data_IF_372446135268
#
_entry.id   IF_372446135268
#
_cell.length_a   1.000
_cell.length_b   1.000
_cell.length_c   1.000
_cell.angle_alpha   90.00
_cell.angle_beta   90.00
_cell.angle_gamma   90.00
#
_symmetry.space_group_name_H-M   'P 1'
#
loop_
_entity.id
_entity.type
_entity.pdbx_description
1 polymer ?
#
# COMPACT_ATOMS: atom_id res chain seq x y z
N UNK A 1 -9.52 18.57 -6.96
CA UNK A 1 -8.53 17.64 -6.65
C UNK A 1 -7.16 18.55 -7.02
N UNK A 2 -6.16 19.02 -6.00
CA UNK A 2 -5.54 20.12 -6.25
C UNK A 2 -3.54 19.61 -6.56
N UNK A 3 -3.63 18.41 -6.00
CA UNK A 3 -2.46 17.63 -5.35
C UNK A 3 -2.61 16.32 -5.48
N UNK A 4 -1.83 15.37 -5.82
CA UNK A 4 -1.93 13.70 -5.21
C UNK A 4 -0.45 13.34 -4.90
N UNK A 5 -0.50 12.51 -3.53
CA UNK A 5 0.60 12.65 -3.05
C UNK A 5 0.95 10.96 -2.32
N UNK A 6 2.02 10.64 -2.55
CA UNK A 6 2.25 9.03 -2.05
C UNK A 6 3.19 9.30 -1.59
N UNK A 7 3.29 8.40 0.09
CA UNK A 7 4.69 8.56 1.12
C UNK A 7 4.54 6.90 1.32
N UNK A 8 5.95 6.75 0.90
CA UNK A 8 6.10 5.07 1.37
C UNK A 8 7.42 5.24 1.93
N UNK A 9 6.95 4.26 3.12
CA UNK A 9 7.36 3.96 4.53
C UNK A 9 8.43 2.51 4.51
N UNK A 10 9.46 2.26 3.66
CA UNK A 10 10.09 0.94 3.55
C UNK A 10 10.80 0.75 5.37
N UNK A 11 10.22 -0.91 5.51
CA UNK A 11 10.86 -1.31 6.85
C UNK A 11 11.32 -2.85 6.64
N UNK A 12 12.23 -3.11 7.54
CA UNK A 12 12.77 -4.76 7.18
C UNK A 12 11.68 -5.20 8.49
N UNK A 13 11.61 -6.67 8.08
CA UNK A 13 10.72 -7.89 8.96
C UNK A 13 10.77 -8.98 8.97
N UNK A 14 11.15 -9.85 9.88
CA UNK A 14 11.16 -11.31 10.12
C UNK A 14 10.40 -11.76 11.61
N UNK A 15 10.26 -13.17 11.11
CA UNK A 15 9.48 -13.88 12.62
C UNK A 15 10.59 -14.54 13.79
N UNK A 16 10.43 -13.50 14.88
CA UNK A 16 11.82 -13.75 15.72
C UNK A 16 11.65 -14.93 16.26
N UNK A 17 10.49 -15.92 15.76
CA UNK A 17 10.62 -17.52 16.47
C UNK A 17 11.76 -18.23 15.38
N UNK A 18 12.28 -17.82 14.47
CA UNK A 18 12.58 -18.19 13.43
C UNK A 18 14.21 -17.30 13.24
N UNK A 19 14.60 -16.85 14.42
CA UNK A 19 15.43 -15.73 14.41
C UNK A 19 16.96 -17.33 13.64
N UNK A 20 17.05 -18.15 14.31
CA UNK A 20 17.90 -19.50 13.78
C UNK A 20 17.99 -20.10 13.21
N UNK A 21 16.78 -19.90 12.10
CA UNK A 21 16.37 -20.64 11.26
C UNK A 21 16.94 -19.87 9.36
N UNK A 22 16.99 -20.95 8.66
CA UNK A 22 17.45 -20.02 7.68
C UNK A 22 16.91 -18.92 6.95
N UNK A 23 17.37 -18.27 6.51
CA UNK A 23 17.03 -16.62 5.82
C UNK A 23 15.25 -16.70 5.59
N UNK A 24 15.10 -17.71 4.48
CA UNK A 24 14.32 -17.98 4.10
C UNK A 24 13.00 -18.40 4.72
N UNK A 25 13.51 -19.24 5.90
CA UNK A 25 12.03 -19.18 6.85
C UNK A 25 11.78 -18.24 7.87
N UNK A 26 12.65 -17.37 8.20
CA UNK A 26 12.78 -16.03 9.06
C UNK A 26 11.42 -14.91 7.83
N UNK A 27 11.39 -14.81 6.93
CA UNK A 27 10.93 -14.04 5.75
C UNK A 27 9.97 -14.83 4.74
N UNK A 28 9.38 -16.30 5.25
CA UNK A 28 8.50 -17.10 4.83
C UNK A 28 7.10 -16.19 4.81
N UNK A 29 6.90 -15.75 3.51
CA UNK A 29 5.11 -14.77 3.36
C UNK A 29 4.08 -15.97 4.10
N UNK A 30 4.55 -17.22 3.54
CA UNK A 30 3.11 -18.21 3.95
C UNK A 30 3.04 -17.83 5.75
N UNK A 31 3.51 -17.63 6.51
CA UNK A 31 3.66 -17.33 7.58
C UNK A 31 2.45 -15.77 8.10
N UNK A 32 2.35 -14.86 7.54
CA UNK A 32 2.00 -13.66 7.39
C UNK A 32 0.55 -14.51 6.85
N UNK A 33 -0.52 -14.08 8.33
CA UNK A 33 -1.45 -14.06 8.13
C UNK A 33 -2.30 -13.21 8.53
N UNK A 34 -3.52 -12.41 7.88
CA UNK A 34 -4.15 -11.28 8.82
C UNK A 34 -4.85 -11.66 9.95
N UNK A 35 -5.02 -11.10 10.83
CA UNK A 35 -6.31 -11.30 12.14
C UNK A 35 -7.42 -11.43 11.50
N UNK A 36 -8.52 -12.23 11.49
CA UNK A 36 -9.84 -12.36 11.33
C UNK A 36 -10.12 -10.93 11.48
N UNK A 37 -10.00 -10.29 12.82
CA UNK A 37 -10.77 -8.99 13.28
C UNK A 37 -9.43 -7.65 12.70
N UNK A 38 -8.86 -8.01 11.48
CA UNK A 38 -8.26 -6.82 11.17
C UNK A 38 -8.70 -6.67 9.81
N UNK A 39 -8.87 -5.60 9.86
CA UNK A 39 -9.48 -4.07 8.68
C UNK A 39 -8.65 -4.33 7.29
N UNK A 40 -6.99 -5.52 7.16
CA UNK A 40 -6.45 -5.60 6.24
C UNK A 40 -7.23 -6.77 5.12
N UNK A 41 -7.09 -6.38 3.81
CA UNK A 41 -7.67 -7.81 3.23
C UNK A 41 -6.17 -7.60 2.07
N UNK A 42 -5.99 -8.93 1.97
CA UNK A 42 -5.15 -9.13 0.71
C UNK A 42 -5.78 -9.68 -0.23
N UNK A 43 -5.11 -8.55 -1.41
CA UNK A 43 -5.52 -8.38 -2.43
C UNK A 43 -5.01 -8.65 -3.52
N UNK A 44 -5.70 -10.01 -4.31
CA UNK A 44 -5.03 -11.08 -5.40
C UNK A 44 -5.84 -11.07 -6.23
N UNK A 45 -7.12 -10.49 -6.47
CA UNK A 45 -7.93 -9.16 -7.95
C UNK A 45 -8.22 -8.28 -7.54
N UNK A 46 -8.57 -7.84 -8.52
CA UNK A 46 -9.14 -6.33 -8.90
C UNK A 46 -10.63 -6.91 -7.83
N UNK A 47 -11.35 -5.53 -7.20
CA UNK A 47 -12.51 -5.64 -6.76
C UNK A 47 -13.83 -5.18 -7.41
N UNK A 48 -13.72 -4.45 -8.66
CA UNK A 48 -14.40 -3.60 -9.18
C UNK A 48 -13.76 -3.49 -10.94
N UNK A 49 -14.83 -3.45 -11.87
CA UNK A 49 -14.61 -3.42 -13.45
C UNK A 49 -13.40 -2.60 -13.20
N UNK A 50 -13.63 -1.45 -13.44
CA UNK A 50 -12.50 -0.28 -13.09
C UNK A 50 -10.84 -0.67 -12.87
N UNK A 51 -11.09 -1.23 -11.69
CA UNK A 51 -10.01 -1.70 -11.15
C UNK A 51 -9.70 -3.13 -12.35
N UNK A 52 -10.05 -4.00 -12.60
CA UNK A 52 -9.77 -4.26 -13.59
C UNK A 52 -8.87 -3.91 -14.79
N UNK A 53 -9.83 -3.22 -15.39
CA UNK A 53 -9.09 -2.12 -16.62
C UNK A 53 -7.86 -1.31 -16.64
N UNK A 54 -7.44 -0.70 -15.08
CA UNK A 54 -7.35 -0.54 -14.58
C UNK A 54 -5.43 -1.33 -14.26
N UNK A 55 -5.76 -2.50 -14.02
CA UNK A 55 -4.79 -3.38 -13.66
C UNK A 55 -4.24 -3.97 -15.29
N UNK A 56 -5.08 -4.08 -16.07
CA UNK A 56 -4.89 -4.92 -17.74
C UNK A 56 -3.83 -3.05 -18.43
N UNK A 57 -4.66 -2.30 -18.21
CA UNK A 57 -3.59 -0.68 -18.87
C UNK A 57 -2.00 -1.01 -18.00
N UNK A 58 -1.97 -1.10 -16.83
CA UNK A 58 -0.36 -1.07 -15.91
C UNK A 58 -0.14 -2.21 -15.66
N UNK A 59 -0.76 -3.61 -16.55
CA UNK A 59 0.02 -4.70 -17.04
C UNK A 59 0.60 -4.95 -18.63
N UNK A 60 0.31 -3.77 -19.32
CA UNK A 60 0.52 -3.75 -20.44
C UNK A 60 1.92 -2.75 -20.57
N UNK A 61 1.90 -1.66 -19.86
CA UNK A 61 2.64 -0.98 -19.55
C UNK A 61 3.98 -1.24 -18.89
N UNK A 62 3.93 -1.97 -18.03
CA UNK A 62 4.93 -2.82 -17.35
C UNK A 62 5.34 -4.52 -17.65
N UNK A 63 7.06 -4.34 -18.23
CA UNK A 63 7.36 -5.63 -18.87
C UNK A 63 6.99 -6.69 -17.80
N UNK A 64 6.48 -8.37 -18.72
CA UNK A 64 5.93 -9.52 -17.73
C UNK A 64 6.84 -9.82 -16.54
N UNK A 65 8.07 -9.68 -17.02
CA UNK A 65 9.09 -10.14 -15.54
C UNK A 65 9.10 -9.48 -14.27
N UNK A 66 8.37 -8.20 -14.08
CA UNK A 66 8.34 -7.59 -13.00
C UNK A 66 6.93 -7.46 -13.02
N UNK A 67 5.72 -8.11 -12.87
CA UNK A 67 4.89 -8.46 -12.61
C UNK A 67 4.54 -9.23 -11.48
N UNK A 68 5.32 -10.33 -11.24
CA UNK A 68 5.61 -10.99 -9.72
C UNK A 68 5.83 -9.86 -8.52
N UNK A 69 6.67 -9.09 -8.63
CA UNK A 69 6.83 -8.16 -7.85
C UNK A 69 5.89 -7.18 -7.79
N UNK A 70 5.13 -6.72 -8.83
CA UNK A 70 4.28 -5.66 -8.61
C UNK A 70 2.91 -5.98 -8.13
N UNK A 71 2.46 -7.63 -8.51
CA UNK A 71 1.06 -8.24 -7.91
C UNK A 71 1.80 -9.28 -7.68
N UNK A 72 0.55 -9.47 -6.33
CA UNK A 72 0.40 -10.47 -5.70
C UNK A 72 -0.85 -11.47 -6.33
N UNK A 73 -0.26 -12.24 -7.12
CA UNK A 73 -1.12 -13.64 -7.46
C UNK A 73 -1.69 -14.82 -6.91
N UNK A 74 -2.15 -14.09 -5.38
CA UNK A 74 -2.34 -15.02 -4.61
C UNK A 74 -2.29 -16.08 -4.56
N UNK A 75 -1.20 -17.00 -5.28
CA UNK A 75 -0.23 -18.25 -4.64
C UNK A 75 0.38 -18.36 -3.63
N UNK A 76 0.83 -19.29 -2.86
CA UNK A 76 1.71 -19.59 -2.03
C UNK A 76 3.25 -19.25 -2.11
N UNK A 77 3.41 -19.72 -3.75
CA UNK A 77 4.34 -19.52 -4.36
C UNK A 77 4.81 -17.95 -4.60
N UNK A 78 3.61 -16.39 -4.24
CA UNK A 78 3.78 -15.34 -4.73
C UNK A 78 5.39 -15.06 -3.83
N UNK A 79 6.05 -13.67 -4.93
CA UNK A 79 7.28 -12.97 -4.00
C UNK A 79 6.66 -11.68 -3.13
N UNK A 80 5.29 -11.30 -3.54
CA UNK A 80 4.86 -10.51 -2.94
C UNK A 80 3.44 -10.69 -2.02
N UNK A 81 3.44 -10.22 -1.02
CA UNK A 81 1.95 -9.97 -0.35
C UNK A 81 1.23 -8.82 -0.66
N UNK A 82 0.20 -8.79 -1.23
CA UNK A 82 -0.52 -7.02 -1.15
C UNK A 82 -1.43 -7.05 -0.37
N UNK A 83 -1.69 -6.23 0.84
CA UNK A 83 -2.83 -5.68 1.82
C UNK A 83 -2.76 -4.62 1.39
N UNK A 84 -4.42 -4.39 1.45
CA UNK A 84 -4.75 -2.80 1.60
C UNK A 84 -6.36 -2.70 2.75
N UNK A 85 -6.38 -1.21 3.21
CA UNK A 85 -8.11 -1.31 4.51
C UNK A 85 -9.10 -1.24 3.60
N UNK A 86 -9.91 -2.23 4.32
CA UNK A 86 -11.24 -2.53 4.06
C UNK A 86 -12.19 -1.30 3.96
N UNK A 87 -11.73 -0.27 5.01
CA UNK A 87 -12.38 1.04 5.12
C UNK A 87 -12.11 1.98 4.34
N UNK A 88 -11.83 2.13 3.75
CA UNK A 88 -11.07 2.98 2.23
C UNK A 88 -11.88 2.36 1.03
N UNK A 89 -12.44 1.23 0.83
CA UNK A 89 -13.07 1.00 0.16
C UNK A 89 -14.45 1.73 0.17
N UNK A 90 -15.14 1.82 1.02
CA UNK A 90 -16.11 2.46 0.74
C UNK A 90 -16.29 3.97 0.24
N UNK A 91 -16.85 4.39 -0.73
CA UNK A 91 -16.75 5.93 -0.86
C UNK A 91 -17.06 7.12 -0.72
N UNK A 92 -17.56 6.81 0.85
CA UNK A 92 -17.98 7.25 1.78
C UNK A 92 -16.99 7.62 2.83
N UNK A 93 -15.83 6.95 3.10
CA UNK A 93 -14.95 7.14 3.67
C UNK A 93 -14.71 8.63 3.83
N UNK A 94 -14.37 9.73 5.14
CA UNK A 94 -13.98 10.48 5.25
C UNK A 94 -12.70 10.59 6.15
N UNK A 95 -11.99 9.35 5.88
CA UNK A 95 -10.73 9.61 6.84
C UNK A 95 -9.64 10.49 5.85
N UNK A 96 -8.92 11.21 6.77
CA UNK A 96 -8.04 12.62 6.67
C UNK A 96 -6.39 11.74 7.14
N UNK A 97 -5.50 12.16 6.70
CA UNK A 97 -3.94 12.39 7.12
C UNK A 97 -4.02 13.69 7.77
N UNK A 98 -3.35 14.13 8.40
CA UNK A 98 -2.40 15.56 8.93
C UNK A 98 -1.35 15.28 8.83
N UNK A 99 -1.08 16.73 8.27
CA UNK A 99 0.43 16.95 8.21
C UNK A 99 0.82 17.98 8.62
N UNK A 100 1.47 18.06 9.63
CA UNK A 100 1.95 19.34 10.58
C UNK A 100 3.57 19.35 9.95
N UNK A 101 3.77 20.61 9.29
CA UNK A 101 4.47 21.12 9.48
C UNK A 101 5.05 22.15 10.04
N UNK A 102 6.60 22.33 10.64
CA UNK A 102 7.02 22.58 11.46
C UNK A 102 7.24 24.28 11.01
N UNK A 103 6.58 25.24 12.19
CA UNK A 103 5.93 26.81 11.72
C UNK A 103 5.68 27.14 10.24
N UNK A 104 5.03 26.17 10.11
CA UNK A 104 3.71 26.03 8.99
C UNK A 104 2.58 25.82 9.35
N UNK A 105 1.24 25.71 8.08
CA UNK A 105 0.32 25.15 8.67
C UNK A 105 0.15 23.67 8.80
N UNK A 106 -1.24 23.22 8.68
CA UNK A 106 -1.29 21.52 8.65
C UNK A 106 -2.03 21.59 7.65
N UNK A 107 -1.66 20.07 7.06
CA UNK A 107 -2.08 19.64 5.52
C UNK A 107 -3.28 18.85 6.34
N UNK A 108 -4.47 18.85 5.51
CA UNK A 108 -5.95 17.76 5.82
C UNK A 108 -5.44 16.94 4.75
N UNK A 109 -5.16 15.84 4.45
CA UNK A 109 -5.52 15.32 3.00
C UNK A 109 -6.55 13.98 3.02
N UNK A 110 -6.84 13.49 2.31
CA UNK A 110 -7.82 12.57 1.86
C UNK A 110 -7.16 11.45 1.64
N UNK A 111 -7.36 10.45 2.38
CA UNK A 111 -6.97 8.92 2.00
C UNK A 111 -7.37 8.22 1.16
N UNK A 112 -7.29 8.09 0.13
CA UNK A 112 -7.80 7.20 -0.56
C UNK A 112 -7.40 5.78 -0.43
N UNK A 113 -6.07 5.36 -0.22
CA UNK A 113 -6.02 4.01 0.10
C UNK A 113 -4.71 3.77 1.24
N UNK A 114 -4.75 3.02 1.71
CA UNK A 114 -3.62 2.23 2.20
C UNK A 114 -3.42 0.99 2.15
N UNK A 115 -1.80 1.19 1.94
CA UNK A 115 -1.44 -0.34 1.02
C UNK A 115 -0.07 -0.52 2.10
N UNK A 116 -0.02 -2.42 2.28
CA UNK A 116 1.10 -2.61 2.94
C UNK A 116 1.38 -4.29 2.21
N UNK A 117 2.61 -3.78 1.43
CA UNK A 117 3.74 -4.71 0.80
C UNK A 117 4.56 -5.39 1.91
N UNK A 118 4.48 -7.02 1.90
CA UNK A 118 5.08 -8.11 2.17
C UNK A 118 6.05 -8.58 1.17
N UNK A 119 7.62 -8.75 1.16
CA UNK A 119 8.28 -8.92 -0.10
C UNK A 119 9.00 -10.49 0.51
N UNK A 120 8.97 -11.55 -0.37
CA UNK A 120 9.80 -12.72 0.03
C UNK A 120 11.34 -12.28 0.63
N UNK A 121 12.01 -11.30 0.09
CA UNK A 121 13.19 -10.76 0.70
C UNK A 121 13.13 -10.23 2.31
N UNK A 122 12.30 -10.07 3.39
CA UNK A 122 12.38 -9.80 4.23
C UNK A 122 11.90 -7.82 4.43
N UNK A 123 11.83 -7.79 3.24
CA UNK A 123 11.61 -5.74 2.93
C UNK A 123 9.74 -6.16 2.95
N UNK A 124 9.14 -4.66 3.57
CA UNK A 124 7.99 -4.42 3.66
C UNK A 124 7.81 -3.03 3.17
N UNK A 125 6.42 -2.44 2.46
CA UNK A 125 6.53 -1.00 2.45
C UNK A 125 4.87 -0.80 3.04
N UNK A 126 5.04 0.33 3.54
CA UNK A 126 3.83 0.92 4.21
C UNK A 126 3.87 1.79 3.19
N UNK A 127 2.18 2.53 2.37
CA UNK A 127 2.10 3.45 1.52
C UNK A 127 0.82 3.60 1.93
N UNK A 128 0.89 5.44 1.60
CA UNK A 128 -0.05 6.13 1.97
C UNK A 128 -0.32 6.63 0.47
N UNK A 129 -1.49 6.80 -0.27
CA UNK A 129 -2.59 7.28 -0.96
C UNK A 129 -2.96 8.66 -0.58
N UNK A 130 -2.41 9.36 -1.19
CA UNK A 130 -3.71 10.96 -0.18
C UNK A 130 -3.59 12.21 -1.44
N UNK A 131 -5.46 12.71 -1.38
CA UNK A 131 -5.50 13.86 -2.21
C UNK A 131 -5.90 14.75 -1.25
N UNK A 132 -4.99 15.78 -2.36
CA UNK A 132 -5.60 17.16 -1.57
C UNK A 132 -6.44 17.72 -2.23
N UNK A 133 -7.51 17.95 -1.63
CA UNK A 133 -8.82 19.01 -2.33
C UNK A 133 -9.25 20.38 -1.47
N UNK A 134 -8.30 20.63 -0.67
CA UNK A 134 -8.50 21.72 0.12
C UNK A 134 -8.42 22.98 -0.98
N UNK A 135 -8.80 23.95 -1.07
CA UNK A 135 -8.08 25.34 -1.94
C UNK A 135 -7.46 26.27 -1.09
N UNK A 136 -7.58 26.33 0.18
CA UNK A 136 -6.58 26.79 1.04
C UNK A 136 -4.84 26.24 0.76
N UNK A 137 -4.70 24.94 0.33
CA UNK A 137 -3.85 24.58 0.44
C UNK A 137 -3.32 23.69 -1.13
N UNK A 138 -3.94 24.55 -1.93
CA UNK A 138 -3.23 24.49 -3.31
C UNK A 138 -2.23 24.98 -4.10
N UNK A 139 -1.56 25.98 -3.37
CA UNK A 139 -0.59 26.57 -3.88
C UNK A 139 1.02 25.57 -4.12
N UNK A 140 1.56 25.84 -5.11
CA UNK A 140 2.64 25.55 -5.70
C UNK A 140 3.64 25.37 -4.44
N UNK A 141 3.52 26.35 -4.03
CA UNK A 141 4.60 26.39 -2.71
C UNK A 141 4.35 25.60 -1.57
N UNK A 142 3.39 25.42 -1.29
CA UNK A 142 2.86 24.35 -0.52
C UNK A 142 3.46 22.55 -0.62
N UNK A 143 3.90 22.57 -1.97
CA UNK A 143 3.75 21.11 -2.83
C UNK A 143 5.31 20.59 -1.99
N UNK A 144 5.82 21.79 -2.11
CA UNK A 144 7.86 22.16 -2.48
C UNK A 144 8.31 21.97 -1.38
#
# INVERSE_FOLDING_TARGET
MYSYHIFLFPFNWSFEKNENELFEKQVALTNIVPDRLSNWIRMTVPGTEREIRELYDEQNYYYDFVHDVLYDNGQDTTIVKHYERKELKDENSRLTFNIEVRDKKTYRLKIDDIALNFYSTGVGTLIFYLRNENEDQKELSDIK
#
